data_IF_156168817758
#
_entry.id   IF_156168817758
#
_cell.length_a   1.000
_cell.length_b   1.000
_cell.length_c   1.000
_cell.angle_alpha   90.00
_cell.angle_beta   90.00
_cell.angle_gamma   90.00
#
_symmetry.space_group_name_H-M   'P 1'
#
loop_
_entity.id
_entity.type
_entity.pdbx_description
1 polymer ?
#
# COMPACT_ATOMS: atom_id res chain seq x y z
N UNK A 1 6.58 -10.54 -35.67
CA UNK A 1 6.02 -11.25 -34.40
C UNK A 1 7.31 -11.29 -33.66
N UNK A 2 8.10 -11.88 -33.43
CA UNK A 2 9.59 -12.16 -32.56
C UNK A 2 10.24 -10.22 -32.35
N UNK A 3 10.34 -9.60 -33.57
CA UNK A 3 10.62 -8.25 -33.79
C UNK A 3 10.01 -6.94 -32.88
N UNK A 4 8.64 -7.13 -32.64
CA UNK A 4 7.79 -6.30 -32.34
C UNK A 4 7.68 -6.50 -30.93
N UNK A 5 7.99 -7.83 -30.24
CA UNK A 5 8.01 -7.73 -29.07
C UNK A 5 9.33 -7.58 -28.15
N UNK A 6 9.92 -7.22 -28.79
CA UNK A 6 11.76 -6.76 -28.34
C UNK A 6 11.03 -5.64 -28.15
N UNK A 7 10.56 -4.65 -28.90
CA UNK A 7 10.45 -2.79 -29.42
C UNK A 7 9.64 -2.46 -28.29
N UNK A 8 8.61 -3.54 -27.96
CA UNK A 8 7.59 -3.20 -26.91
C UNK A 8 8.09 -3.29 -25.31
N UNK A 9 9.08 -4.37 -24.98
CA UNK A 9 9.84 -4.21 -23.60
C UNK A 9 10.65 -2.92 -23.76
N UNK A 10 11.13 -2.57 -24.87
CA UNK A 10 12.22 -1.39 -24.58
C UNK A 10 11.36 -0.57 -24.10
N UNK A 11 10.54 -0.02 -24.50
CA UNK A 11 9.95 1.11 -24.61
C UNK A 11 9.37 1.17 -22.88
N UNK A 12 8.46 -0.46 -22.88
CA UNK A 12 8.22 -0.63 -21.00
C UNK A 12 9.48 -0.12 -20.08
N UNK A 13 10.76 -0.69 -20.25
CA UNK A 13 11.90 -0.35 -19.59
C UNK A 13 12.57 0.91 -19.59
N UNK A 14 12.24 1.58 -20.50
CA UNK A 14 12.54 3.45 -20.74
C UNK A 14 11.11 4.29 -20.21
N UNK A 15 9.83 3.48 -19.86
CA UNK A 15 9.21 4.45 -19.71
C UNK A 15 9.00 4.10 -17.96
N UNK A 16 9.21 2.66 -17.48
CA UNK A 16 9.47 2.45 -16.03
C UNK A 16 10.40 3.16 -15.24
N UNK A 17 11.45 3.35 -15.96
CA UNK A 17 13.00 3.51 -15.49
C UNK A 17 12.48 5.18 -15.34
N UNK A 18 11.82 6.27 -16.12
CA UNK A 18 11.70 7.22 -16.07
C UNK A 18 11.05 7.55 -15.31
N UNK A 19 9.69 6.78 -14.79
CA UNK A 19 8.97 6.82 -13.90
C UNK A 19 9.39 7.30 -12.42
N UNK A 20 10.23 5.71 -12.47
CA UNK A 20 11.27 5.58 -10.60
C UNK A 20 12.19 6.73 -10.59
N UNK A 21 12.69 7.63 -11.75
CA UNK A 21 13.12 8.20 -11.44
C UNK A 21 12.74 9.84 -11.30
N UNK A 22 11.72 10.13 -12.03
CA UNK A 22 10.94 10.91 -11.27
C UNK A 22 10.22 10.78 -9.96
N UNK A 23 9.69 9.35 -9.66
CA UNK A 23 8.85 9.55 -8.62
C UNK A 23 9.59 9.39 -7.10
N UNK A 24 11.01 9.01 -7.29
CA UNK A 24 11.97 8.93 -5.90
C UNK A 24 12.45 10.64 -5.82
N UNK A 25 12.89 11.31 -7.00
CA UNK A 25 13.16 12.66 -7.02
C UNK A 25 12.02 13.50 -6.18
N UNK A 26 10.72 13.74 -6.83
CA UNK A 26 9.73 14.01 -5.93
C UNK A 26 9.62 13.42 -4.75
N UNK A 27 9.63 12.37 -4.44
CA UNK A 27 10.21 11.76 -2.61
C UNK A 27 10.97 12.25 -2.11
N UNK A 28 12.01 13.12 -2.14
CA UNK A 28 13.03 13.12 -1.63
C UNK A 28 12.94 14.56 -1.45
N UNK A 29 12.75 15.44 -2.55
CA UNK A 29 12.61 17.10 -2.67
C UNK A 29 11.46 17.33 -2.60
N UNK A 30 10.20 16.99 -3.14
CA UNK A 30 8.98 17.48 -2.96
C UNK A 30 7.87 16.87 -2.74
N UNK A 31 7.44 16.47 -2.23
CA UNK A 31 6.83 14.99 -1.27
C UNK A 31 5.53 15.22 -1.77
N UNK A 32 4.67 16.93 -1.66
CA UNK A 32 3.34 17.29 -1.48
C UNK A 32 2.87 17.29 -3.22
N UNK A 33 3.91 17.21 -4.05
CA UNK A 33 3.80 16.84 -5.63
C UNK A 33 3.62 15.07 -5.69
N UNK A 34 3.64 14.15 -5.30
CA UNK A 34 3.48 12.94 -5.65
C UNK A 34 1.72 12.80 -5.33
N UNK A 35 1.25 13.49 -5.25
CA UNK A 35 -0.31 13.28 -4.93
C UNK A 35 -0.97 13.60 -6.26
N UNK A 36 -0.17 13.90 -7.35
CA UNK A 36 -0.52 14.52 -8.90
C UNK A 36 0.00 13.14 -9.58
N UNK A 37 0.21 11.86 -9.22
CA UNK A 37 0.58 10.45 -9.69
C UNK A 37 -0.88 9.51 -9.36
N UNK A 38 -1.22 9.83 -8.16
CA UNK A 38 -2.28 8.97 -7.78
C UNK A 38 -3.66 9.39 -8.25
N UNK A 39 -4.95 9.06 -8.68
CA UNK A 39 -5.81 8.99 -8.77
C UNK A 39 -6.42 8.43 -7.36
N UNK A 40 -8.35 8.87 -7.73
CA UNK A 40 -9.13 8.55 -6.77
C UNK A 40 -9.35 6.86 -6.17
N UNK A 41 -8.91 6.09 -7.51
CA UNK A 41 -9.25 4.58 -7.56
C UNK A 41 -7.91 3.90 -6.93
N UNK A 42 -6.54 5.26 -6.92
CA UNK A 42 -5.21 4.76 -6.92
C UNK A 42 -5.43 3.58 -5.16
N UNK A 43 -4.58 2.57 -5.36
CA UNK A 43 -4.02 1.97 -3.88
C UNK A 43 -2.82 1.96 -3.48
N UNK A 44 -2.55 2.22 -2.30
CA UNK A 44 -1.05 2.56 -1.67
C UNK A 44 -0.95 0.78 -0.63
N UNK A 45 -0.67 -0.16 -0.53
CA UNK A 45 -0.14 -0.97 0.67
C UNK A 45 1.46 -0.93 0.91
N UNK A 46 1.20 -0.22 2.09
CA UNK A 46 2.27 0.37 2.90
C UNK A 46 2.76 -0.26 4.38
N UNK A 47 3.85 -1.17 4.06
CA UNK A 47 4.07 -2.33 5.51
C UNK A 47 3.34 -3.25 5.39
N UNK A 48 1.83 -3.43 4.69
CA UNK A 48 0.98 -4.18 4.80
C UNK A 48 -0.99 -3.31 5.50
N UNK A 49 -0.55 -2.29 5.50
CA UNK A 49 -1.75 -1.31 5.68
C UNK A 49 -1.56 -0.91 4.41
N UNK A 50 -3.09 -1.03 3.88
CA UNK A 50 -3.90 -0.82 3.02
C UNK A 50 -4.69 0.69 2.49
N UNK A 51 -4.13 1.58 1.91
CA UNK A 51 -4.89 3.11 1.91
C UNK A 51 -5.52 3.25 0.44
N UNK A 52 -6.73 3.84 0.40
CA UNK A 52 -7.14 3.76 -1.02
C UNK A 52 -7.37 5.23 -1.14
N UNK A 53 -7.35 5.91 -2.39
CA UNK A 53 -7.24 7.29 -2.49
C UNK A 53 -6.13 8.31 -2.29
N UNK A 54 -5.91 8.96 -3.92
CA UNK A 54 -5.38 10.40 -3.82
C UNK A 54 -4.96 11.01 -2.56
N UNK A 55 -6.24 11.73 -1.71
CA UNK A 55 -6.05 11.94 -0.25
C UNK A 55 -5.29 11.31 0.65
N UNK A 56 -5.86 10.35 0.86
CA UNK A 56 -5.11 9.29 2.40
C UNK A 56 -3.56 8.58 1.98
N UNK A 57 -3.85 8.64 0.84
CA UNK A 57 -2.49 8.11 0.17
C UNK A 57 -1.23 9.36 0.38
N UNK A 58 -1.49 10.59 -0.04
CA UNK A 58 -1.13 12.28 0.12
C UNK A 58 -0.63 12.22 1.52
N UNK A 59 -1.75 11.86 2.16
CA UNK A 59 -1.55 12.23 3.93
C UNK A 59 -0.43 11.10 4.46
N UNK A 60 -0.83 9.93 3.94
CA UNK A 60 0.40 8.77 4.53
C UNK A 60 2.07 8.69 4.31
N UNK A 61 1.72 9.54 2.65
CA UNK A 61 3.21 9.61 2.42
C UNK A 61 3.91 10.58 2.91
N UNK A 62 2.88 11.85 3.00
CA UNK A 62 3.56 13.23 4.00
C UNK A 62 3.85 12.59 5.79
N UNK A 63 3.15 11.68 6.13
CA UNK A 63 3.29 11.53 7.69
C UNK A 63 4.33 11.04 8.04
N UNK A 64 5.32 10.42 6.98
CA UNK A 64 6.22 9.72 7.09
C UNK A 64 7.21 10.19 7.45
N UNK A 65 7.92 9.57 8.49
CA UNK A 65 8.91 10.51 9.17
C UNK A 65 10.63 10.95 8.33
N UNK A 66 10.10 11.02 7.14
CA UNK A 66 11.01 10.68 6.16
C UNK A 66 11.50 12.17 5.70
N UNK A 67 11.53 13.54 6.36
CA UNK A 67 11.98 14.66 6.12
C UNK A 67 12.91 14.70 4.75
N UNK A 68 13.78 14.28 5.68
CA UNK A 68 15.41 14.01 4.24
C UNK A 68 15.49 12.69 3.86
N UNK A 69 14.84 11.75 3.59
CA UNK A 69 15.35 10.42 3.61
C UNK A 69 15.77 10.15 2.18
N UNK A 70 16.84 9.56 1.99
CA UNK A 70 17.55 9.42 0.52
C UNK A 70 17.48 8.14 0.04
N UNK A 71 16.94 7.86 -1.19
CA UNK A 71 16.39 6.82 -1.73
C UNK A 71 17.42 6.26 -2.66
N UNK A 72 18.29 5.27 -2.78
CA UNK A 72 19.21 4.49 -3.52
C UNK A 72 19.01 3.19 -4.16
N UNK A 73 18.66 3.72 -5.12
CA UNK A 73 17.93 2.33 -6.25
C UNK A 73 18.79 1.26 -6.59
N UNK A 74 18.52 0.19 -6.79
CA UNK A 74 19.64 -0.75 -7.02
C UNK A 74 19.38 -1.83 -8.16
N UNK A 75 17.88 -1.97 -8.61
CA UNK A 75 17.25 -2.32 -9.34
C UNK A 75 15.70 -2.09 -9.94
N UNK A 76 15.89 -1.90 -11.20
CA UNK A 76 14.25 -1.50 -11.65
C UNK A 76 14.15 -2.73 -12.75
N UNK A 77 13.11 -3.39 -12.79
CA UNK A 77 12.55 -4.30 -13.18
C UNK A 77 10.92 -3.58 -14.43
N UNK A 78 11.45 -3.79 -15.34
CA UNK A 78 9.78 -3.38 -15.90
C UNK A 78 9.17 -4.20 -16.74
N UNK A 79 7.60 -4.96 -16.70
CA UNK A 79 7.01 -5.54 -17.40
C UNK A 79 5.76 -5.02 -17.96
N UNK A 80 5.52 -5.28 -19.56
CA UNK A 80 3.90 -4.93 -19.57
C UNK A 80 2.85 -5.30 -19.03
N UNK A 81 1.91 -5.08 -18.58
CA UNK A 81 0.66 -5.79 -17.72
C UNK A 81 -0.68 -6.06 -18.85
N UNK A 82 -1.38 -7.08 -18.74
CA UNK A 82 -1.96 -7.12 -19.96
C UNK A 82 -3.59 -6.21 -19.95
N UNK A 83 -3.63 -5.13 -18.75
CA UNK A 83 -4.01 -4.38 -19.15
C UNK A 83 -3.98 -2.99 -19.86
N UNK A 84 -4.48 -3.17 -21.30
CA UNK A 84 -4.50 -1.82 -21.99
C UNK A 84 -3.22 -0.40 -22.03
N UNK A 85 -2.09 -1.53 -22.22
CA UNK A 85 -0.83 -1.00 -22.26
C UNK A 85 -0.57 -0.19 -20.78
N UNK A 86 -0.80 -0.69 -19.51
CA UNK A 86 -0.23 -0.54 -18.20
C UNK A 86 1.06 -1.10 -18.59
N UNK A 87 2.09 -1.08 -17.20
CA UNK A 87 3.44 -1.47 -17.19
C UNK A 87 3.35 -2.13 -15.04
N UNK A 88 3.75 -2.75 -15.03
CA UNK A 88 4.12 -3.43 -14.12
C UNK A 88 5.62 -2.75 -13.68
N UNK A 89 6.08 -2.17 -12.85
CA UNK A 89 7.60 -1.55 -12.28
C UNK A 89 7.99 -2.77 -11.00
N UNK A 90 8.87 -2.80 -10.96
CA UNK A 90 9.48 -3.89 -9.92
C UNK A 90 10.80 -2.75 -9.47
N UNK A 91 10.75 -2.42 -7.98
CA UNK A 91 12.04 -1.72 -7.92
C UNK A 91 12.59 -2.08 -6.69
N UNK A 92 14.26 -2.53 -6.52
CA UNK A 92 14.45 -2.70 -5.31
C UNK A 92 15.52 -1.72 -4.74
N UNK A 93 15.88 -0.98 -3.39
CA UNK A 93 16.83 0.17 -3.19
C UNK A 93 16.77 -0.02 -1.40
N UNK A 94 18.02 0.87 -1.38
CA UNK A 94 17.89 1.30 0.18
C UNK A 94 17.23 2.84 0.36
N UNK A 95 16.81 2.96 1.53
CA UNK A 95 16.20 3.87 2.28
C UNK A 95 17.58 4.57 3.35
N UNK A 96 17.90 5.50 3.46
CA UNK A 96 18.35 6.14 4.36
C UNK A 96 18.06 7.38 5.17
N UNK A 97 17.75 7.13 6.21
CA UNK A 97 16.77 7.93 7.23
C UNK A 97 17.63 8.85 7.95
N UNK A 98 17.20 10.29 8.34
CA UNK A 98 18.02 11.50 8.66
C UNK A 98 18.32 11.03 9.82
N UNK A 99 19.45 11.16 10.70
CA UNK A 99 20.08 10.68 11.70
C UNK A 99 20.81 9.24 11.57
N UNK A 100 20.38 8.50 11.14
CA UNK A 100 20.46 6.97 11.08
C UNK A 100 22.37 6.75 9.85
N UNK A 101 23.04 6.03 10.41
CA UNK A 101 23.40 5.45 9.69
C UNK A 101 23.68 4.53 8.89
N UNK A 102 22.41 3.61 9.36
CA UNK A 102 22.41 1.76 9.01
C UNK A 102 21.22 2.48 7.69
N UNK A 103 21.62 1.70 6.30
CA UNK A 103 20.19 1.93 5.26
C UNK A 103 19.40 0.98 5.23
N UNK A 104 18.26 1.26 5.70
CA UNK A 104 17.24 0.18 5.19
C UNK A 104 17.07 -0.60 3.92
N UNK A 105 17.24 -1.86 3.18
CA UNK A 105 16.76 -2.06 2.44
C UNK A 105 15.02 -2.29 2.08
N UNK A 106 14.47 -1.77 0.88
CA UNK A 106 13.58 -2.19 0.35
C UNK A 106 12.97 -2.48 -0.70
N UNK A 107 11.72 -3.11 -1.01
CA UNK A 107 10.82 -3.26 -2.23
C UNK A 107 9.73 -2.66 -2.31
N UNK A 108 9.78 -2.03 -3.68
CA UNK A 108 8.73 -1.22 -4.10
C UNK A 108 8.16 -1.85 -5.46
N UNK A 109 6.32 -1.90 -5.74
CA UNK A 109 6.41 -2.24 -6.97
C UNK A 109 5.26 -1.53 -7.11
N UNK A 110 4.74 -0.48 -8.25
CA UNK A 110 4.17 0.47 -9.11
C UNK A 110 3.33 -0.23 -10.52
N UNK A 111 1.83 -0.45 -10.46
CA UNK A 111 0.70 -0.72 -11.91
C UNK A 111 0.81 0.44 -12.14
N UNK A 112 1.60 0.78 -13.52
CA UNK A 112 0.70 2.24 -13.98
C UNK A 112 0.17 2.00 -14.96
N UNK A 113 -0.90 2.85 -14.92
CA UNK A 113 -1.75 2.53 -16.09
C UNK A 113 -1.84 3.81 -17.25
N UNK A 114 -2.25 3.75 -18.18
CA UNK A 114 -2.14 5.06 -19.27
C UNK A 114 -3.23 5.56 -19.37
N UNK A 115 -3.01 7.12 -19.43
CA UNK A 115 -4.00 8.07 -19.25
C UNK A 115 -4.78 8.52 -20.63
N UNK A 116 -5.72 8.75 -21.00
CA UNK A 116 -6.25 9.54 -22.30
C UNK A 116 -5.37 10.26 -22.81
N UNK A 117 -4.72 11.32 -22.23
CA UNK A 117 -3.56 12.29 -22.11
C UNK A 117 -2.22 11.74 -22.64
N UNK A 118 -2.06 10.23 -22.95
CA UNK A 118 -0.99 9.49 -22.92
C UNK A 118 0.33 9.55 -21.71
N UNK A 119 -0.14 10.06 -20.69
CA UNK A 119 0.93 10.19 -19.31
C UNK A 119 -0.09 8.66 -19.22
N UNK A 120 0.86 8.85 -17.50
CA UNK A 120 0.53 7.62 -16.19
C UNK A 120 -0.03 7.91 -14.94
N UNK A 121 -0.74 6.80 -14.94
CA UNK A 121 -0.64 7.36 -13.37
C UNK A 121 -0.80 5.94 -12.25
N UNK A 122 -0.51 5.79 -11.25
CA UNK A 122 -0.13 4.94 -10.55
C UNK A 122 -1.61 4.26 -9.91
N UNK A 123 -1.56 3.00 -10.60
CA UNK A 123 -3.18 2.36 -9.73
C UNK A 123 -2.70 1.91 -8.65
N UNK A 124 -1.77 0.67 -8.76
CA UNK A 124 -1.43 0.29 -7.53
C UNK A 124 0.44 0.14 -7.19
N UNK A 125 0.61 0.49 -5.77
CA UNK A 125 1.85 1.19 -4.94
C UNK A 125 1.41 -0.16 -3.90
N UNK A 126 2.72 -1.28 -3.59
CA UNK A 126 3.54 -1.68 -3.34
C UNK A 126 4.46 -1.58 -2.41
N UNK A 127 5.02 -1.05 -1.20
CA UNK A 127 6.04 -0.68 -0.47
C UNK A 127 6.31 -1.48 0.52
N UNK A 128 7.64 -2.47 0.55
CA UNK A 128 7.61 -3.18 1.83
C UNK A 128 9.26 -2.50 2.12
N UNK A 129 9.57 -2.39 3.51
CA UNK A 129 11.13 -2.45 3.82
C UNK A 129 11.33 -4.38 4.09
N UNK A 130 12.90 -4.37 3.94
CA UNK A 130 13.05 -5.73 3.74
C UNK A 130 13.93 -5.88 5.17
N UNK A 131 13.08 -6.26 6.07
CA UNK A 131 13.79 -6.69 7.39
C UNK A 131 14.58 -8.08 7.38
N UNK A 132 16.02 -8.00 6.58
CA UNK A 132 16.84 -8.72 6.97
C UNK A 132 18.17 -8.45 8.47
N UNK A 133 17.81 -9.37 9.04
CA UNK A 133 18.81 -9.27 10.22
C UNK A 133 20.22 -9.01 9.39
N UNK A 134 21.09 -7.88 10.02
CA UNK A 134 22.65 -7.68 9.69
C UNK A 134 23.09 -8.88 11.31
N UNK A 135 23.12 -10.07 11.03
CA UNK A 135 23.86 -10.83 11.38
C UNK A 135 25.76 -10.51 11.58
N UNK A 136 25.53 -8.83 12.25
CA UNK A 136 26.59 -8.79 12.61
C UNK A 136 26.96 -9.42 14.36
N UNK A 137 28.00 -10.16 14.32
CA UNK A 137 27.65 -11.17 15.84
C UNK A 137 27.33 -10.28 17.21
N UNK A 138 26.99 -10.67 17.65
CA UNK A 138 26.26 -11.14 19.03
C UNK A 138 25.56 -9.92 19.77
N UNK A 139 25.17 -8.66 18.88
CA UNK A 139 24.30 -7.73 19.63
C UNK A 139 22.77 -7.88 19.04
N UNK A 140 21.57 -8.40 19.79
CA UNK A 140 20.73 -8.63 19.68
C UNK A 140 19.98 -6.91 19.45
N UNK A 141 19.72 -6.05 17.98
CA UNK A 141 18.73 -5.01 17.68
C UNK A 141 17.67 -5.53 17.52
N UNK A 142 16.95 -5.10 18.88
CA UNK A 142 15.08 -5.64 19.11
C UNK A 142 14.83 -4.45 17.81
N UNK A 143 14.40 -4.44 16.71
CA UNK A 143 13.70 -4.07 15.75
C UNK A 143 12.14 -4.27 16.12
N UNK A 144 12.25 -3.40 17.19
CA UNK A 144 10.46 -3.16 18.03
C UNK A 144 9.97 -1.76 17.94
N UNK A 145 10.47 -0.68 17.15
CA UNK A 145 9.65 0.18 16.96
C UNK A 145 8.92 0.51 15.18
N UNK A 146 7.88 0.25 15.78
CA UNK A 146 7.02 0.15 14.14
C UNK A 146 6.61 2.00 14.38
N UNK A 147 6.97 1.71 12.96
CA UNK A 147 6.99 3.58 12.05
C UNK A 147 5.40 3.32 11.81
N UNK A 148 4.84 3.47 13.25
CA UNK A 148 3.54 3.81 13.45
C UNK A 148 3.24 5.42 13.42
N UNK A 149 3.05 5.72 11.83
CA UNK A 149 2.17 6.99 11.73
C UNK A 149 1.08 7.27 12.21
N UNK A 150 0.82 8.62 13.36
CA UNK A 150 0.12 8.90 13.87
C UNK A 150 -0.80 10.06 13.03
N UNK A 151 -1.78 9.18 12.15
CA UNK A 151 -2.84 10.37 11.74
C UNK A 151 -4.43 9.75 13.11
N UNK A 152 -4.09 10.72 13.33
CA UNK A 152 -5.35 11.01 14.50
C UNK A 152 -6.60 11.85 13.84
N UNK A 153 -7.13 10.48 12.95
CA UNK A 153 -8.55 10.78 12.78
C UNK A 153 -9.66 10.48 13.94
N UNK A 154 -9.63 11.58 14.61
CA UNK A 154 -11.06 11.35 15.41
C UNK A 154 -12.15 11.00 14.83
N UNK A 155 -12.78 9.88 15.28
CA UNK A 155 -13.75 9.93 14.88
C UNK A 155 -14.19 8.15 15.76
N UNK A 156 -15.52 8.28 16.33
CA UNK A 156 -16.01 7.13 17.23
C UNK A 156 -16.13 6.14 16.35
N UNK A 157 -16.22 5.04 16.99
CA UNK A 157 -16.80 3.49 16.94
C UNK A 157 -17.08 3.02 15.90
N UNK A 158 -16.37 2.33 15.42
CA UNK A 158 -17.15 0.54 14.98
C UNK A 158 -15.57 -0.81 15.49
N UNK A 159 -16.10 -1.25 16.10
CA UNK A 159 -15.47 -3.01 16.59
C UNK A 159 -15.59 -3.94 15.36
N UNK A 160 -14.90 -4.21 13.91
CA UNK A 160 -14.71 -5.57 13.73
C UNK A 160 -14.11 -6.77 14.63
N UNK A 161 -14.90 -7.61 14.87
CA UNK A 161 -14.73 -8.74 16.06
C UNK A 161 -13.66 -9.88 14.79
N UNK A 162 -12.13 -9.62 14.45
CA UNK A 162 -11.84 -11.47 14.61
C UNK A 162 -12.62 -12.24 15.51
N UNK A 163 -12.25 -13.48 14.54
CA UNK A 163 -12.70 -14.69 14.94
C UNK A 163 -13.93 -15.53 14.24
N UNK A 164 -13.87 -16.14 13.23
CA UNK A 164 -15.18 -17.23 13.42
C UNK A 164 -14.48 -18.51 13.06
N UNK A 165 -14.72 -19.24 14.36
CA UNK A 165 -14.18 -20.50 14.63
C UNK A 165 -15.84 -21.18 14.29
N UNK A 166 -15.70 -22.40 13.35
CA UNK A 166 -16.76 -23.31 13.59
C UNK A 166 -16.93 -23.94 14.87
N UNK A 167 -18.22 -24.32 15.72
CA UNK A 167 -18.89 -25.21 16.16
C UNK A 167 -20.16 -25.14 16.32
N UNK A 168 -20.82 -25.84 16.22
CA UNK A 168 -22.16 -26.53 16.60
C UNK A 168 -23.10 -25.59 17.87
N UNK A 169 -23.95 -26.09 17.09
CA UNK A 169 -25.52 -25.72 17.29
C UNK A 169 -26.13 -26.74 18.40
N UNK A 170 -26.37 -25.97 19.05
CA UNK A 170 -27.60 -26.82 20.47
C UNK A 170 -27.21 -26.33 22.22
N UNK A 171 -28.34 -25.37 22.30
CA UNK A 171 -28.49 -26.16 23.66
C UNK A 171 -29.93 -25.18 23.43
N UNK A 172 -31.14 -26.09 24.04
CA UNK A 172 -32.32 -25.63 24.50
C UNK A 172 -32.51 -25.19 25.43
N UNK A 173 -33.38 -23.84 25.59
CA UNK A 173 -33.62 -23.76 27.09
C UNK A 173 -35.24 -23.45 27.40
N UNK A 174 -36.12 -23.47 28.44
CA UNK A 174 -37.33 -23.97 27.98
C UNK A 174 -38.40 -22.87 28.17
N UNK A 175 -39.28 -23.40 27.81
CA UNK A 175 -40.81 -22.64 28.77
C UNK A 175 -40.63 -21.52 29.53
N UNK A 176 -41.84 -20.58 29.29
CA UNK A 176 -42.19 -19.16 29.97
C UNK A 176 -43.66 -19.50 29.25
N UNK A 177 -44.71 -19.81 30.27
CA UNK A 177 -45.31 -19.87 30.08
C UNK A 177 -46.40 -18.23 30.63
N UNK A 178 -46.70 -17.23 29.44
CA UNK A 178 -47.40 -16.16 30.45
C UNK A 178 -48.72 -15.98 29.56
N UNK A 179 -50.13 -15.76 30.10
CA UNK A 179 -51.26 -16.04 29.80
C UNK A 179 -51.49 -14.38 29.14
N UNK A 180 -52.82 -14.83 27.67
CA UNK A 180 -53.75 -13.97 28.09
C UNK A 180 -53.83 -12.42 27.22
N UNK A 181 -55.33 -13.18 26.53
CA UNK A 181 -56.39 -11.89 25.92
C UNK A 181 -55.98 -11.92 24.61
N UNK A 182 -57.19 -12.85 24.12
CA UNK A 182 -57.95 -11.85 23.19
C UNK A 182 -58.74 -10.80 23.04
N UNK A 183 -58.82 -10.30 22.08
CA UNK A 183 -59.57 -9.13 21.20
C UNK A 183 -59.96 -9.32 19.69
N UNK A 184 -60.76 -10.15 19.67
CA UNK A 184 -61.37 -9.17 18.20
C UNK A 184 -62.99 -8.41 18.76
N UNK A 185 -63.54 -7.51 18.17
CA UNK A 185 -64.55 -7.83 16.97
C UNK A 185 -64.35 -6.90 15.61
N UNK A 186 -65.05 -7.73 14.32
CA UNK A 186 -66.07 -7.09 13.47
C UNK A 186 -66.04 -5.86 13.05
N UNK A 187 -65.66 -5.58 12.01
CA UNK A 187 -66.98 -5.93 10.81
C UNK A 187 -66.64 -6.60 9.59
#
# INVERSE_FOLDING_TARGET
>A
METERCHEQEQVEVVGKAFVDHYYNLFDNDRSSLASLYQPTSMLTFEGQKIVGTGDISCKLNSLPFGNSKHTISTIDSQPSAYGGGIVVFVSGSLQLPGEEHQLRFSQMFHLIPTQDGSFFVQNDFFRLNYGACNTHGRQYSASRPLRAACTTSSSDEKYPSSISLDTLSCHLPHAVARGRTWSPEM
#
